data_IF_996070208689
#
_entry.id   IF_996070208689
#
_cell.length_a   1.000
_cell.length_b   1.000
_cell.length_c   1.000
_cell.angle_alpha   90.00
_cell.angle_beta   90.00
_cell.angle_gamma   90.00
#
_symmetry.space_group_name_H-M   'P 1'
#
loop_
_entity.id
_entity.type
_entity.pdbx_description
1 polymer ?
#
# COMPACT_ATOMS: atom_id res chain seq x y z
N UNK A 1 -19.10 -6.29 15.74
CA UNK A 1 -17.75 -6.73 15.01
C UNK A 1 -16.80 -5.17 15.29
N UNK A 2 -16.02 -5.53 15.39
CA UNK A 2 -15.01 -4.23 15.31
C UNK A 2 -13.58 -4.39 14.53
N UNK A 3 -13.37 -3.50 13.77
CA UNK A 3 -12.25 -3.72 12.77
C UNK A 3 -11.35 -2.74 13.22
N UNK A 4 -10.33 -3.23 13.27
CA UNK A 4 -8.71 -2.40 13.23
C UNK A 4 -8.24 -2.54 12.07
N UNK A 5 -8.04 -1.05 11.04
CA UNK A 5 -6.91 -1.51 10.42
C UNK A 5 -5.49 -0.66 10.64
N UNK A 6 -4.25 -1.49 10.37
CA UNK A 6 -3.52 -0.95 10.43
C UNK A 6 -2.41 -0.49 9.35
N UNK A 7 -2.11 0.62 9.58
CA UNK A 7 -1.46 2.01 8.82
C UNK A 7 -0.17 2.39 8.52
N UNK A 8 0.83 1.67 9.40
CA UNK A 8 2.24 2.20 9.44
C UNK A 8 2.57 2.73 10.84
N UNK A 9 1.76 4.05 10.43
CA UNK A 9 2.21 5.36 11.71
C UNK A 9 0.40 5.64 11.80
N UNK A 10 0.38 5.76 13.41
CA UNK A 10 -0.76 6.53 13.93
C UNK A 10 -0.78 7.82 14.00
N UNK A 11 -1.38 7.97 12.37
CA UNK A 11 -1.62 9.32 12.26
C UNK A 11 -2.98 9.94 11.72
N UNK A 12 -3.46 9.62 12.66
CA UNK A 12 -5.43 10.08 11.96
C UNK A 12 -5.82 11.15 11.24
N UNK A 13 -6.37 11.14 10.34
CA UNK A 13 -6.93 12.27 9.55
C UNK A 13 -5.44 12.95 8.74
N UNK A 14 -4.94 12.26 8.71
CA UNK A 14 -3.80 12.26 7.15
C UNK A 14 -3.52 10.82 6.69
N UNK A 15 -2.97 11.27 4.97
CA UNK A 15 -3.24 10.07 4.23
C UNK A 15 -1.66 9.54 4.49
N UNK A 16 -1.53 8.04 4.11
CA UNK A 16 -0.02 7.16 4.59
C UNK A 16 0.51 6.87 3.03
N UNK A 17 1.57 6.85 3.64
CA UNK A 17 3.00 6.55 2.00
C UNK A 17 2.33 5.15 1.43
N UNK A 18 1.11 4.67 1.87
CA UNK A 18 1.17 2.90 1.40
C UNK A 18 -0.33 2.97 0.69
N UNK A 19 0.12 3.86 -0.54
CA UNK A 19 -1.84 3.81 -1.71
C UNK A 19 -2.68 2.68 -0.97
N UNK A 20 -2.13 1.54 -1.00
CA UNK A 20 -2.96 0.19 -0.54
C UNK A 20 -3.61 0.65 1.33
N UNK A 21 -2.95 0.90 1.71
CA UNK A 21 -3.28 1.46 2.78
C UNK A 21 -4.76 2.22 2.42
N UNK A 22 -4.37 3.05 1.82
CA UNK A 22 -5.68 4.22 1.14
C UNK A 22 -6.59 3.74 0.59
N UNK A 23 -6.34 3.29 0.00
CA UNK A 23 -7.66 2.34 -0.91
C UNK A 23 -8.26 1.57 0.06
N UNK A 24 -8.15 1.05 0.80
CA UNK A 24 -8.52 0.47 1.87
C UNK A 24 -9.33 1.42 2.40
N UNK A 25 -9.22 2.26 3.50
CA UNK A 25 -9.54 3.44 3.89
C UNK A 25 -10.61 4.38 3.17
N UNK A 26 -10.53 4.20 1.70
CA UNK A 26 -11.22 4.92 0.32
C UNK A 26 -12.52 4.28 0.62
N UNK A 27 -12.93 2.48 0.94
CA UNK A 27 -13.56 1.76 0.36
C UNK A 27 -14.21 1.82 2.05
N UNK A 28 -13.54 2.04 3.43
CA UNK A 28 -14.71 2.19 4.56
C UNK A 28 -15.49 3.25 4.90
N UNK A 29 -14.72 4.52 4.17
CA UNK A 29 -15.62 5.47 4.32
C UNK A 29 -16.33 5.53 3.33
N UNK A 30 -16.25 5.33 2.02
CA UNK A 30 -17.51 4.98 0.83
C UNK A 30 -18.53 4.13 1.69
N UNK A 31 -18.32 3.22 2.10
CA UNK A 31 -19.67 2.46 2.68
C UNK A 31 -19.82 2.77 4.26
N UNK A 32 -19.20 4.26 4.86
CA UNK A 32 -19.46 4.22 6.06
C UNK A 32 -19.51 3.43 7.18
N UNK A 33 -18.66 2.26 6.97
CA UNK A 33 -18.05 1.24 7.91
C UNK A 33 -17.30 2.05 9.13
N UNK A 34 -17.98 1.42 10.19
CA UNK A 34 -16.80 2.22 11.47
C UNK A 34 -15.62 1.11 11.57
N UNK A 35 -14.36 1.76 11.58
CA UNK A 35 -13.16 1.39 11.89
C UNK A 35 -12.05 2.09 12.73
N UNK A 36 -10.96 1.25 13.26
CA UNK A 36 -10.31 1.64 14.11
C UNK A 36 -9.00 1.84 13.56
N UNK A 37 -8.39 3.12 14.05
CA UNK A 37 -6.86 3.14 13.17
C UNK A 37 -5.31 2.71 14.16
N UNK A 38 -5.08 1.80 13.62
CA UNK A 38 -3.26 1.65 14.44
C UNK A 38 -2.11 1.66 13.90
N UNK A 39 -0.97 1.91 14.77
CA UNK A 39 -0.15 1.69 14.54
C UNK A 39 0.33 0.26 13.39
N UNK A 40 0.90 0.03 12.48
CA UNK A 40 1.82 -1.26 11.93
C UNK A 40 2.69 -1.55 12.04
N UNK A 41 3.39 -2.45 11.85
CA UNK A 41 4.68 -3.21 11.21
C UNK A 41 4.51 -4.16 10.22
N UNK A 42 5.10 -4.20 8.92
CA UNK A 42 5.41 -5.38 8.39
C UNK A 42 5.85 -6.50 8.68
N UNK A 43 6.73 -6.34 9.99
CA UNK A 43 7.09 -7.46 11.13
C UNK A 43 5.83 -8.23 11.66
N UNK A 44 4.84 -7.55 11.82
CA UNK A 44 3.72 -7.85 12.59
C UNK A 44 2.54 -8.65 11.68
N UNK A 45 2.31 -8.18 10.04
CA UNK A 45 2.08 -8.54 9.57
C UNK A 45 2.20 -9.89 8.77
N UNK A 46 0.75 -10.79 8.81
CA UNK A 46 0.85 -12.10 8.07
C UNK A 46 1.62 -12.67 7.07
N UNK A 47 1.55 -11.39 5.86
CA UNK A 47 2.72 -11.56 4.90
C UNK A 47 3.59 -10.50 5.06
N UNK A 48 4.11 -10.25 5.65
CA UNK A 48 4.99 -9.26 5.97
C UNK A 48 5.29 -7.94 5.43
N UNK A 49 3.54 -7.46 4.85
CA UNK A 49 3.13 -6.38 4.39
C UNK A 49 2.42 -4.95 5.09
N UNK A 50 2.94 -3.97 5.32
CA UNK A 50 2.34 -3.18 5.99
C UNK A 50 0.55 -3.64 6.27
N UNK A 51 -0.02 -3.52 4.99
CA UNK A 51 -1.54 -3.13 4.89
C UNK A 51 -2.38 -4.45 5.01
N UNK A 52 -2.81 -4.50 6.72
CA UNK A 52 -3.24 -5.63 7.33
C UNK A 52 -4.90 -4.83 8.16
N UNK A 53 -5.22 -5.95 8.75
CA UNK A 53 -6.78 -5.03 9.01
C UNK A 53 -6.82 -6.87 10.32
N UNK A 54 -7.17 -6.69 11.29
CA UNK A 54 -7.76 -7.58 12.19
C UNK A 54 -9.46 -7.18 12.33
N UNK A 55 -9.79 -8.72 12.13
CA UNK A 55 -11.77 -8.32 12.76
C UNK A 55 -12.00 -9.00 14.24
N UNK A 56 -12.49 -8.26 14.55
CA UNK A 56 -13.12 -8.86 16.38
C UNK A 56 -14.97 -9.10 16.17
N UNK A 57 -14.88 -10.11 16.25
CA UNK A 57 -16.43 -10.91 16.51
C UNK A 57 -16.36 -11.10 17.91
N UNK A 58 -17.60 -10.49 18.74
CA UNK A 58 -18.02 -11.29 19.92
C UNK A 58 -17.86 -12.53 20.27
N UNK A 59 -17.33 -12.90 20.79
CA UNK A 59 -17.29 -14.43 21.21
C UNK A 59 -16.50 -15.48 20.09
N UNK A 60 -15.58 -14.50 19.39
CA UNK A 60 -14.82 -15.27 18.29
C UNK A 60 -12.92 -14.51 18.81
N UNK A 61 -12.25 -15.65 18.39
CA UNK A 61 -10.69 -15.27 17.96
C UNK A 61 -10.46 -14.46 17.30
N UNK A 62 -9.86 -13.10 17.41
CA UNK A 62 -9.89 -12.29 16.50
C UNK A 62 -8.72 -12.79 14.56
N UNK A 63 -9.49 -12.48 13.75
CA UNK A 63 -8.68 -12.83 12.49
C UNK A 63 -8.30 -11.77 11.55
N UNK A 64 -6.47 -11.91 10.89
CA UNK A 64 -5.97 -10.76 10.45
C UNK A 64 -6.51 -10.93 8.87
N UNK A 65 -6.66 -10.01 8.52
CA UNK A 65 -6.50 -10.21 6.46
C UNK A 65 -5.30 -9.42 6.18
N UNK A 66 -4.68 -9.76 5.22
CA UNK A 66 -3.66 -8.86 4.73
C UNK A 66 -3.78 -8.82 3.17
N UNK A 67 -3.09 -8.01 2.42
CA UNK A 67 -3.15 -7.64 0.99
C UNK A 67 -4.15 -6.81 0.49
N UNK A 68 -4.53 -5.52 0.18
CA UNK A 68 -5.63 -4.90 -0.18
C UNK A 68 -6.22 -5.59 -0.87
N UNK A 69 -6.49 -5.85 -2.08
CA UNK A 69 -7.39 -6.90 -2.77
C UNK A 69 -8.11 -8.15 -1.82
N UNK A 70 -7.14 -8.69 -1.43
CA UNK A 70 -8.36 -9.64 -0.72
C UNK A 70 -8.64 -8.96 0.40
N UNK A 71 -8.35 -8.03 1.33
CA UNK A 71 -9.17 -7.55 2.50
C UNK A 71 -10.25 -6.81 1.73
N UNK A 72 -10.64 -6.11 0.47
CA UNK A 72 -11.37 -5.88 0.20
C UNK A 72 -12.53 -7.05 -0.34
N UNK A 73 -11.72 -8.23 -1.78
CA UNK A 73 -12.82 -8.96 -1.59
C UNK A 73 -13.57 -9.92 -0.54
N UNK A 74 -12.51 -10.51 0.83
CA UNK A 74 -13.23 -11.04 2.04
C UNK A 74 -14.34 -10.19 2.54
N UNK A 75 -14.36 -8.78 2.22
CA UNK A 75 -15.29 -7.83 3.06
C UNK A 75 -16.69 -7.89 2.36
N UNK A 76 -16.05 -7.74 1.09
CA UNK A 76 -17.36 -7.87 0.28
C UNK A 76 -18.24 -9.09 0.33
N UNK A 77 -17.69 -10.23 0.24
CA UNK A 77 -17.96 -11.79 0.20
C UNK A 77 -18.72 -11.92 1.79
N UNK A 78 -18.46 -11.24 2.96
CA UNK A 78 -18.93 -11.30 4.11
C UNK A 78 -20.24 -10.03 4.28
N UNK A 79 -20.64 -9.24 2.89
CA UNK A 79 -21.64 -8.16 3.16
C UNK A 79 -21.00 -7.14 4.20
N UNK A 80 -19.93 -6.99 4.44
CA UNK A 80 -19.64 -5.41 5.27
C UNK A 80 -19.17 -4.14 4.50
N UNK A 81 -18.72 -4.90 2.97
CA UNK A 81 -18.19 -4.01 2.25
C UNK A 81 -19.64 -4.04 1.35
N UNK A 82 -19.85 -2.86 0.41
CA UNK A 82 -20.48 -2.87 -0.90
C UNK A 82 -19.47 -3.21 -2.01
N UNK A 83 -19.86 -3.94 -2.88
CA UNK A 83 -19.00 -4.26 -4.25
C UNK A 83 -19.12 -2.94 -5.25
N UNK A 84 -18.46 -2.02 -5.02
CA UNK A 84 -18.22 -0.58 -5.95
C UNK A 84 -18.35 -0.99 -7.46
N UNK A 85 -17.32 -2.03 -8.35
CA UNK A 85 -17.61 -2.22 -9.67
C UNK A 85 -18.69 -3.88 -9.86
N UNK A 86 -19.58 -4.18 -8.76
CA UNK A 86 -20.41 -5.09 -9.10
C UNK A 86 -21.10 -4.53 -10.73
N UNK A 87 -21.92 -3.56 -11.00
CA UNK A 87 -22.31 -3.31 -12.24
C UNK A 87 -21.25 -2.76 -12.85
N UNK A 88 -20.74 -3.43 -13.13
CA UNK A 88 -19.56 -3.16 -14.23
C UNK A 88 -19.91 -4.38 -15.18
N UNK A 89 -20.20 -4.04 -16.52
CA UNK A 89 -20.28 -4.85 -17.41
C UNK A 89 -19.07 -5.64 -17.34
N UNK A 90 -18.62 -7.09 -18.29
CA UNK A 90 -17.55 -8.01 -18.24
C UNK A 90 -16.67 -6.86 -19.36
N UNK A 91 -16.51 -6.73 -20.18
CA UNK A 91 -15.65 -5.79 -20.85
C UNK A 91 -15.13 -4.37 -19.62
N UNK A 92 -15.91 -3.71 -19.11
CA UNK A 92 -14.86 -2.77 -18.22
C UNK A 92 -14.81 -3.40 -16.93
N UNK A 93 -15.50 -4.69 -16.46
CA UNK A 93 -14.38 -5.25 -15.10
C UNK A 93 -12.86 -5.76 -15.86
N UNK A 94 -12.95 -5.71 -16.65
CA UNK A 94 -11.15 -6.03 -17.43
C UNK A 94 -10.54 -4.93 -17.65
N UNK A 95 -10.70 -3.98 -17.84
CA UNK A 95 -10.91 -2.38 -18.02
C UNK A 95 -10.18 -1.95 -16.33
N UNK A 96 -10.95 -2.21 -15.34
CA UNK A 96 -10.75 -2.04 -14.07
C UNK A 96 -9.69 -2.76 -13.56
N UNK A 97 -9.58 -4.03 -13.89
CA UNK A 97 -8.52 -4.72 -13.22
C UNK A 97 -7.36 -4.63 -14.36
N UNK A 98 -6.99 -3.87 -15.53
CA UNK A 98 -5.78 -3.55 -16.35
C UNK A 98 -5.21 -1.85 -15.64
N UNK A 99 -6.00 -1.44 -15.37
CA UNK A 99 -5.78 0.46 -14.30
C UNK A 99 -4.68 -0.04 -13.22
N UNK A 100 -6.05 -0.77 -12.27
CA UNK A 100 -4.95 -1.53 -11.15
C UNK A 100 -3.98 -1.82 -11.21
N UNK A 101 -3.86 -2.88 -12.24
CA UNK A 101 -2.64 -3.57 -12.76
C UNK A 101 -1.42 -2.54 -12.92
N UNK A 102 -1.47 -1.11 -14.00
CA UNK A 102 -1.43 -0.24 -13.95
C UNK A 102 -0.82 0.56 -12.92
N UNK A 103 -1.67 0.99 -12.32
CA UNK A 103 -1.43 1.79 -11.04
C UNK A 103 -0.65 0.92 -9.83
N UNK A 104 -0.97 -0.27 -9.71
CA UNK A 104 -0.69 -0.81 -8.07
C UNK A 104 0.93 -1.56 -8.75
N UNK A 105 1.17 -2.88 -9.67
CA UNK A 105 2.45 -2.98 -10.34
C UNK A 105 3.27 -2.32 -11.30
N UNK A 106 3.04 -1.10 -12.20
CA UNK A 106 3.62 -0.29 -12.31
C UNK A 106 4.22 0.93 -12.00
N UNK A 107 3.49 1.65 -11.78
CA UNK A 107 3.33 3.43 -11.57
C UNK A 107 3.63 3.43 -10.07
N UNK A 108 3.23 2.55 -9.31
CA UNK A 108 3.89 2.01 -8.01
C UNK A 108 5.37 2.03 -7.63
N UNK A 109 6.42 1.17 -8.48
CA UNK A 109 7.31 0.72 -8.36
C UNK A 109 8.10 1.92 -8.42
N UNK A 110 8.08 2.85 -9.77
CA UNK A 110 8.38 4.40 -10.02
C UNK A 110 8.18 5.11 -8.80
N UNK A 111 7.21 5.30 -8.46
CA UNK A 111 7.19 6.51 -6.79
C UNK A 111 7.89 5.32 -5.39
N UNK A 112 8.40 3.70 -5.79
CA UNK A 112 9.24 3.23 -4.79
C UNK A 112 10.49 3.23 -4.92
N UNK A 113 10.83 3.48 -6.39
CA UNK A 113 12.41 4.25 -6.91
C UNK A 113 12.46 5.18 -6.80
N UNK A 114 12.07 6.31 -6.77
CA UNK A 114 11.73 8.15 -6.53
C UNK A 114 12.13 8.27 -4.72
N UNK A 115 11.36 7.65 -4.05
CA UNK A 115 11.55 7.32 -2.63
C UNK A 115 12.71 7.31 -2.22
N UNK A 116 13.20 5.74 -2.50
CA UNK A 116 14.16 5.08 -2.06
C UNK A 116 15.94 5.05 -2.72
N UNK A 117 15.08 5.27 -4.16
CA UNK A 117 17.24 5.56 -5.13
C UNK A 117 17.20 6.77 -4.82
N UNK A 118 16.24 7.40 -5.74
CA UNK A 118 16.48 9.17 -6.12
C UNK A 118 16.20 10.25 -4.73
N UNK A 119 15.41 9.67 -3.68
CA UNK A 119 15.49 10.89 -2.39
C UNK A 119 15.70 10.02 -1.05
N UNK A 120 17.00 9.60 -1.45
CA UNK A 120 16.77 8.00 -0.16
C UNK A 120 17.13 8.69 1.23
N UNK A 121 17.28 10.17 1.38
CA UNK A 121 18.16 10.26 2.94
C UNK A 121 16.97 11.17 3.45
N UNK A 122 16.01 11.94 2.51
CA UNK A 122 15.11 12.39 3.21
C UNK A 122 13.64 11.11 3.34
N UNK A 123 14.11 10.24 2.70
CA UNK A 123 12.85 8.97 3.13
C UNK A 123 13.38 8.27 4.35
N UNK A 124 14.43 8.11 4.13
CA UNK A 124 15.33 7.52 5.52
C UNK A 124 14.95 8.20 7.04
N UNK A 125 15.31 9.29 6.64
CA UNK A 125 14.87 10.59 7.55
C UNK A 125 13.79 10.53 8.76
N UNK A 126 12.70 10.41 7.52
CA UNK A 126 11.37 10.28 7.60
C UNK A 126 10.55 9.10 8.16
N UNK A 127 11.14 8.26 7.40
CA UNK A 127 10.16 6.49 7.85
C UNK A 127 11.51 5.81 8.64
N UNK A 128 12.68 6.52 9.22
CA UNK A 128 13.21 5.93 10.55
C UNK A 128 13.37 6.81 11.31
N UNK A 129 12.93 8.00 11.24
CA UNK A 129 13.06 8.86 12.87
C UNK A 129 12.77 8.74 13.86
N UNK A 130 12.27 7.56 14.22
CA UNK A 130 12.20 7.26 15.70
C UNK A 130 13.66 6.15 15.80
N UNK A 131 14.28 5.94 15.10
CA UNK A 131 15.61 5.36 15.32
C UNK A 131 16.40 6.27 15.45
N UNK A 132 17.45 6.20 16.87
CA UNK A 132 18.64 6.71 16.85
C UNK A 132 19.65 6.62 16.26
N UNK A 133 20.48 7.61 15.76
CA UNK A 133 21.87 7.46 15.69
C UNK A 133 23.01 6.78 16.19
N UNK A 134 23.60 5.58 15.64
CA UNK A 134 24.29 5.50 14.31
C UNK A 134 23.01 4.63 13.71
N UNK A 135 22.26 3.77 14.60
CA UNK A 135 21.56 2.37 14.22
C UNK A 135 20.73 3.32 13.21
N UNK A 136 19.68 4.15 12.69
CA UNK A 136 19.46 5.00 11.60
C UNK A 136 19.66 4.15 10.16
N UNK A 137 21.31 5.32 10.39
CA UNK A 137 21.99 4.72 8.94
C UNK A 137 22.11 3.45 8.79
N UNK A 138 22.73 2.43 9.94
CA UNK A 138 22.68 1.09 9.27
C UNK A 138 21.66 0.34 9.12
N UNK A 139 20.19 0.48 9.44
CA UNK A 139 18.97 0.50 9.36
C UNK A 139 18.60 0.64 7.50
N UNK A 140 18.73 1.85 7.47
CA UNK A 140 18.56 2.99 5.79
C UNK A 140 19.41 2.14 5.38
N UNK A 141 20.60 1.76 5.03
CA UNK A 141 21.22 1.03 4.18
C UNK A 141 20.87 -0.24 3.96
N UNK A 142 20.49 -0.84 4.93
CA UNK A 142 20.29 -2.40 4.57
C UNK A 142 18.56 -2.57 4.33
N UNK A 143 17.65 -1.52 4.19
CA UNK A 143 16.59 -1.02 3.95
C UNK A 143 16.87 -0.86 2.49
N UNK A 144 18.02 0.21 1.90
CA UNK A 144 18.00 1.23 0.98
C UNK A 144 19.11 -0.45 -0.45
N UNK A 145 19.58 -1.14 0.25
CA UNK A 145 20.10 -2.41 -0.32
C UNK A 145 19.28 -3.44 -0.87
N UNK A 146 17.96 -3.90 0.22
CA UNK A 146 16.40 -4.59 -0.46
C UNK A 146 15.90 -3.80 -1.19
N UNK A 147 15.44 -2.58 -1.27
CA UNK A 147 15.11 -2.17 -2.18
C UNK A 147 15.22 -2.11 -3.20
N UNK A 148 16.62 -1.93 -3.65
CA UNK A 148 17.38 -1.91 -4.58
C UNK A 148 17.29 -2.91 -5.68
N UNK A 149 17.49 -4.13 -4.33
CA UNK A 149 17.59 -5.63 -5.06
C UNK A 149 16.21 -6.11 -5.80
N UNK A 150 14.94 -5.44 -4.70
CA UNK A 150 13.73 -5.62 -5.18
C UNK A 150 13.40 -4.79 -6.49
N UNK A 151 13.67 -3.71 -6.90
CA UNK A 151 13.52 -3.07 -8.36
C UNK A 151 14.32 -3.61 -9.40
N UNK A 152 15.40 -4.18 -8.51
CA UNK A 152 15.97 -4.75 -9.87
C UNK A 152 15.50 -5.81 -10.37
N UNK A 153 14.96 -6.91 -9.16
CA UNK A 153 14.15 -8.27 -9.70
C UNK A 153 12.87 -7.81 -10.26
N UNK A 154 12.35 -6.95 -10.21
CA UNK A 154 10.75 -6.16 -10.86
C UNK A 154 11.25 -5.85 -12.36
N UNK A 155 12.22 -5.12 -12.28
CA UNK A 155 12.68 -4.50 -13.78
C UNK A 155 12.63 -2.95 -13.46
N UNK A 156 12.06 -2.18 -12.81
CA UNK A 156 12.19 -0.94 -12.81
C UNK A 156 13.16 0.02 -12.03
N UNK A 157 14.23 -1.18 -11.81
CA UNK A 157 15.78 -0.75 -11.05
C UNK A 157 16.41 -0.18 -11.98
N UNK A 158 16.38 -0.90 -13.62
CA UNK A 158 17.26 -1.31 -14.50
C UNK A 158 17.19 0.25 -15.19
N UNK A 159 16.04 1.08 -15.58
CA UNK A 159 15.91 2.06 -15.68
C UNK A 159 16.64 3.40 -15.75
N UNK A 160 16.83 4.18 -16.00
CA UNK A 160 17.54 5.78 -15.70
C UNK A 160 16.24 6.36 -15.02
N UNK A 161 16.62 7.82 -14.05
CA UNK A 161 15.61 8.18 -13.45
C UNK A 161 14.87 9.15 -14.79
N UNK A 162 15.33 9.39 -15.84
CA UNK A 162 15.06 10.24 -16.86
C UNK A 162 14.03 9.11 -17.54
N UNK A 163 14.22 8.13 -18.25
CA UNK A 163 13.11 7.17 -18.84
C UNK A 163 12.21 6.77 -17.58
N UNK A 164 12.10 6.59 -16.64
CA UNK A 164 11.27 6.45 -15.39
C UNK A 164 10.23 7.90 -15.28
N UNK A 165 11.06 8.91 -15.53
CA UNK A 165 9.97 10.24 -15.56
C UNK A 165 9.08 10.49 -16.85
N UNK A 166 9.40 9.47 -17.89
CA UNK A 166 8.79 9.85 -19.21
C UNK A 166 7.74 8.47 -18.87
N UNK A 167 7.88 7.41 -18.61
CA UNK A 167 7.50 6.21 -18.69
C UNK A 167 5.81 6.91 -17.22
N UNK A 168 6.40 7.47 -16.86
CA UNK A 168 5.57 8.26 -15.45
C UNK A 168 4.32 9.25 -16.05
N UNK A 169 4.84 10.09 -16.52
CA UNK A 169 3.68 11.27 -17.59
C UNK A 169 3.05 10.26 -18.30
N UNK A 170 3.84 9.15 -19.12
CA UNK A 170 2.46 8.44 -20.22
C UNK A 170 1.39 8.12 -19.29
N UNK A 171 1.88 7.88 -18.36
CA UNK A 171 0.82 6.95 -17.49
C UNK A 171 -0.01 7.93 -16.98
N UNK A 172 0.65 9.24 -16.37
CA UNK A 172 -0.59 10.28 -15.73
C UNK A 172 -1.33 11.05 -17.14
N UNK A 173 -0.30 11.20 -18.25
CA UNK A 173 -1.90 12.26 -19.83
C UNK A 173 -2.62 11.01 -19.78
N UNK A 174 -2.40 9.53 -19.94
CA UNK A 174 -3.61 8.48 -20.55
C UNK A 174 -4.82 8.38 -19.39
N UNK A 175 -4.51 9.03 -18.41
CA UNK A 175 -5.82 8.77 -16.85
C UNK A 175 -6.69 10.11 -17.15
N UNK A 176 -5.97 11.14 -17.17
CA UNK A 176 -6.32 12.71 -17.55
C UNK A 176 -7.64 12.56 -18.87
#
# INVERSE_FOLDING_TARGET
MKITLFRGWLDPGNYVWSPFVTKIEFHFRQANVKYILDGGSPRSAPKGKITYISVHNEGLSPFLLDDSALIIAGLVESDILPNLNASLEPAAKTQDMAIRALLEDKLYFYGVRERWMDNYYIRRGKVLGSIPYPMRVLVGFLAYRQIKATLDGQGTGRFSSDEIMVFREEIWRSLN
#
